data_IF_088349391624
#
_entry.id   IF_088349391624
#
_cell.length_a   1.000
_cell.length_b   1.000
_cell.length_c   1.000
_cell.angle_alpha   90.00
_cell.angle_beta   90.00
_cell.angle_gamma   90.00
#
_symmetry.space_group_name_H-M   'P 1'
#
loop_
_entity.id
_entity.type
_entity.pdbx_description
1 polymer ?
#
# COMPACT_ATOMS: atom_id res chain seq x y z
N UNK A 1 3.76 -9.40 6.37
CA UNK A 1 3.42 -11.02 6.18
C UNK A 1 4.60 -12.31 6.60
N UNK A 2 5.17 -12.10 5.48
CA UNK A 2 6.71 -13.10 5.67
C UNK A 2 7.66 -12.71 6.39
N UNK A 3 7.88 -11.49 6.17
CA UNK A 3 9.71 -10.96 7.23
C UNK A 3 9.39 -9.58 8.00
N UNK A 4 8.04 -9.75 9.19
CA UNK A 4 7.56 -9.12 9.95
C UNK A 4 8.78 -9.44 10.94
N UNK A 5 8.81 -10.20 11.64
CA UNK A 5 10.01 -10.00 12.56
C UNK A 5 11.64 -10.06 12.46
N UNK A 6 11.59 -9.60 11.23
CA UNK A 6 13.36 -9.67 10.27
C UNK A 6 13.05 -8.07 9.82
N UNK A 7 12.74 -8.07 8.49
CA UNK A 7 12.95 -6.93 8.01
C UNK A 7 11.64 -5.47 8.35
N UNK A 8 10.64 -6.16 9.21
CA UNK A 8 9.75 -5.50 9.48
C UNK A 8 10.26 -4.69 11.05
N UNK A 9 11.17 -5.13 11.82
CA UNK A 9 12.13 -4.79 12.86
C UNK A 9 12.86 -3.53 12.38
N UNK A 10 13.46 -4.40 11.12
CA UNK A 10 14.57 -2.98 10.53
C UNK A 10 13.68 -1.83 10.44
N UNK A 11 12.15 -1.89 9.47
CA UNK A 11 11.59 -0.54 9.27
C UNK A 11 11.11 0.50 9.91
N UNK A 12 10.12 -0.75 11.06
CA UNK A 12 9.20 -0.38 12.10
C UNK A 12 9.92 -0.13 13.69
N UNK A 13 11.28 -0.57 13.64
CA UNK A 13 12.00 -0.78 14.84
C UNK A 13 12.03 0.67 15.75
N UNK A 14 11.57 1.54 15.01
CA UNK A 14 11.66 2.83 15.59
C UNK A 14 10.12 3.98 15.95
N UNK A 15 9.22 3.03 15.45
CA UNK A 15 7.99 3.27 15.77
C UNK A 15 7.17 2.16 16.79
N UNK A 16 8.24 0.84 16.67
CA UNK A 16 7.28 0.03 17.15
C UNK A 16 8.27 -0.67 18.39
N UNK A 17 7.97 -0.89 19.86
CA UNK A 17 8.78 -1.70 20.21
C UNK A 17 9.07 -3.31 19.51
N UNK A 18 10.92 -3.82 20.20
CA UNK A 18 10.89 -5.47 19.31
C UNK A 18 10.19 -6.09 20.19
N UNK A 19 10.07 -6.39 21.15
CA UNK A 19 8.69 -7.06 22.06
C UNK A 19 7.65 -7.27 21.56
N UNK A 20 7.16 -6.10 20.27
CA UNK A 20 5.48 -6.47 19.77
C UNK A 20 5.48 -7.11 18.05
N UNK A 21 6.91 -7.29 17.64
CA UNK A 21 7.02 -7.99 16.18
C UNK A 21 6.46 -9.37 16.65
N UNK A 22 6.29 -10.28 17.37
CA UNK A 22 6.25 -11.56 17.78
C UNK A 22 4.90 -11.69 17.77
N UNK A 23 3.83 -10.97 18.95
CA UNK A 23 2.71 -10.85 19.07
C UNK A 23 2.01 -10.67 17.92
N UNK A 24 2.44 -9.57 17.35
CA UNK A 24 1.77 -9.09 16.12
C UNK A 24 1.95 -9.08 14.64
N UNK A 25 2.63 -10.15 14.88
CA UNK A 25 2.89 -11.05 13.49
C UNK A 25 1.58 -11.23 12.53
N UNK A 26 0.70 -11.90 12.88
CA UNK A 26 -0.67 -12.17 12.40
C UNK A 26 -1.85 -11.38 12.14
N UNK A 27 -1.22 -9.84 12.72
CA UNK A 27 -1.97 -8.81 12.27
C UNK A 27 -1.49 -7.90 11.13
N UNK A 28 -0.45 -7.88 11.35
CA UNK A 28 0.65 -7.58 10.10
C UNK A 28 0.62 -8.51 8.69
N UNK A 29 0.65 -9.56 9.09
CA UNK A 29 0.37 -10.69 7.84
C UNK A 29 -1.14 -10.25 7.21
N UNK A 30 -1.94 -10.17 8.09
CA UNK A 30 -4.02 -9.64 7.62
C UNK A 30 -3.73 -8.23 6.46
N UNK A 31 -3.14 -6.98 7.49
CA UNK A 31 -2.44 -5.89 7.12
C UNK A 31 -1.56 -5.92 5.25
N UNK A 32 -1.16 -6.87 5.31
CA UNK A 32 -0.18 -7.35 3.99
C UNK A 32 -1.30 -7.54 3.45
N UNK A 33 -2.21 -8.88 3.74
CA UNK A 33 -2.90 -9.57 2.69
C UNK A 33 -3.70 -7.98 2.05
N UNK A 34 -4.38 -8.01 2.82
CA UNK A 34 -5.25 -6.81 2.22
C UNK A 34 -4.39 -5.55 1.41
N UNK A 35 -3.30 -5.22 1.34
CA UNK A 35 -2.63 -4.44 0.66
C UNK A 35 -2.23 -5.27 -0.42
N UNK A 36 -2.47 -6.38 -0.71
CA UNK A 36 -2.41 -7.75 -1.47
C UNK A 36 -3.93 -7.86 -2.53
N UNK A 37 -4.88 -7.41 -2.01
CA UNK A 37 -6.02 -7.09 -2.46
C UNK A 37 -6.08 -5.75 -3.73
N UNK A 38 -4.99 -4.83 -3.05
CA UNK A 38 -5.38 -3.48 -3.54
C UNK A 38 -3.97 -3.59 -4.97
N UNK A 39 -2.99 -4.61 -4.62
CA UNK A 39 -2.06 -5.02 -5.99
C UNK A 39 -3.14 -5.89 -7.17
N UNK A 40 -3.92 -6.72 -6.68
CA UNK A 40 -4.50 -7.39 -7.26
C UNK A 40 -5.81 -6.76 -8.14
N UNK A 41 -6.35 -5.42 -7.56
CA UNK A 41 -7.17 -4.79 -7.77
C UNK A 41 -6.36 -3.99 -9.45
N UNK A 42 -5.10 -3.25 -8.79
CA UNK A 42 -4.67 -3.05 -9.83
C UNK A 42 -4.15 -3.61 -11.56
N UNK A 43 -3.29 -4.58 -10.83
CA UNK A 43 -3.23 -5.88 -12.02
C UNK A 43 -4.30 -6.40 -12.76
N UNK A 44 -5.24 -6.07 -11.73
CA UNK A 44 -6.62 -6.69 -13.20
C UNK A 44 -7.38 -5.62 -13.73
N UNK A 45 -6.69 -4.05 -13.53
CA UNK A 45 -7.15 -3.18 -14.26
C UNK A 45 -6.91 -3.37 -15.57
N UNK A 46 -5.38 -4.03 -15.89
CA UNK A 46 -4.93 -4.18 -16.67
C UNK A 46 -5.37 -4.98 -17.74
N UNK A 47 -6.22 -6.19 -17.45
CA UNK A 47 -6.76 -7.35 -17.82
C UNK A 47 -8.01 -6.46 -18.52
N UNK A 48 -8.34 -5.39 -17.86
CA UNK A 48 -10.11 -5.28 -18.50
C UNK A 48 -9.69 -4.44 -20.00
N UNK A 49 -10.74 -5.08 -21.47
CA UNK A 49 -11.10 -4.52 -22.45
C UNK A 49 -11.90 -3.61 -22.64
N UNK A 50 -12.39 -2.99 -21.49
CA UNK A 50 -13.32 -1.96 -21.90
C UNK A 50 -12.66 -0.51 -21.36
N UNK A 51 -11.75 0.38 -21.85
CA UNK A 51 -11.18 1.17 -21.88
C UNK A 51 -11.45 2.05 -20.27
N UNK A 52 -12.59 2.66 -20.36
CA UNK A 52 -13.19 3.32 -19.52
C UNK A 52 -13.33 2.69 -17.98
N UNK A 53 -13.06 1.42 -18.07
CA UNK A 53 -13.45 0.53 -16.91
C UNK A 53 -11.91 -0.31 -16.27
N UNK A 54 -11.26 -0.15 -17.25
CA UNK A 54 -9.73 -0.10 -17.18
C UNK A 54 -8.98 1.05 -15.91
N UNK A 55 -9.59 2.59 -16.97
CA UNK A 55 -9.64 3.55 -16.61
C UNK A 55 -10.01 3.65 -14.60
N UNK A 56 -11.80 3.24 -14.67
CA UNK A 56 -12.05 3.69 -13.65
C UNK A 56 -11.22 2.82 -12.49
N UNK A 57 -11.34 1.64 -12.71
CA UNK A 57 -10.45 0.42 -11.34
C UNK A 57 -9.21 0.98 -11.05
N UNK A 58 -8.40 1.27 -11.91
CA UNK A 58 -7.12 2.02 -12.06
C UNK A 58 -7.21 3.74 -10.75
N UNK A 59 -7.96 4.73 -11.47
CA UNK A 59 -8.28 5.06 -10.39
C UNK A 59 -8.37 5.35 -9.49
N UNK A 60 -9.15 4.30 -9.32
CA UNK A 60 -10.13 4.05 -7.69
C UNK A 60 -9.27 3.74 -6.58
N UNK A 61 -8.23 2.19 -7.38
CA UNK A 61 -7.57 1.71 -6.72
C UNK A 61 -5.86 2.47 -6.27
N UNK A 62 -5.60 3.26 -7.31
CA UNK A 62 -4.88 4.37 -6.73
C UNK A 62 -5.19 5.33 -5.57
N UNK A 63 -6.23 5.38 -5.76
CA UNK A 63 -6.95 6.51 -4.76
C UNK A 63 -6.97 5.87 -3.42
N UNK A 64 -7.28 5.05 -3.36
CA UNK A 64 -7.58 3.78 -2.59
C UNK A 64 -5.57 3.90 -1.58
N UNK A 65 -4.83 3.37 -2.30
CA UNK A 65 -3.36 3.29 -2.23
C UNK A 65 -3.16 4.84 -1.68
N UNK A 66 -3.23 6.19 -2.16
CA UNK A 66 -3.03 7.16 -1.68
C UNK A 66 -3.71 7.76 -0.14
N UNK A 67 -4.74 7.75 -0.42
CA UNK A 67 -5.77 7.70 0.82
C UNK A 67 -4.54 6.93 1.99
N UNK A 68 -4.56 5.19 1.90
CA UNK A 68 -4.04 4.58 3.30
C UNK A 68 -2.38 5.22 3.74
N UNK A 69 -1.66 5.78 1.79
CA UNK A 69 -0.27 6.17 2.43
C UNK A 69 -0.40 7.41 3.37
N UNK A 70 -1.47 7.94 3.05
CA UNK A 70 -1.43 9.85 3.60
C UNK A 70 -1.72 9.26 5.12
N UNK A 71 -2.97 8.54 5.28
CA UNK A 71 -3.42 8.11 6.69
C UNK A 71 -1.80 7.72 7.42
N UNK A 72 -1.21 6.34 7.00
CA UNK A 72 0.01 5.97 7.12
C UNK A 72 0.86 6.69 7.50
N UNK A 73 1.60 7.25 6.78
CA UNK A 73 2.48 8.47 6.26
C UNK A 73 2.50 9.73 7.72
N UNK A 74 1.02 9.90 8.26
CA UNK A 74 0.79 10.66 9.30
C UNK A 74 1.03 9.81 10.54
N UNK A 75 0.51 8.75 10.71
CA UNK A 75 0.07 7.66 11.81
C UNK A 75 1.27 6.74 12.86
N UNK A 76 1.70 6.15 11.95
CA UNK A 76 2.99 5.29 11.77
C UNK A 76 4.15 5.75 11.50
N UNK A 77 4.44 6.51 10.49
CA UNK A 77 6.03 6.76 9.74
C UNK A 77 5.91 7.25 8.62
N UNK A 78 6.70 8.64 8.46
CA UNK A 78 6.80 9.55 7.55
C UNK A 78 7.01 8.75 5.93
N UNK A 79 7.62 7.24 6.44
CA UNK A 79 8.50 6.84 5.27
C UNK A 79 7.40 5.84 4.37
N UNK A 80 5.98 5.78 5.07
CA UNK A 80 4.88 5.19 4.37
C UNK A 80 4.65 6.20 3.32
N UNK A 81 4.52 7.39 3.68
CA UNK A 81 4.02 8.41 2.82
C UNK A 81 5.03 8.59 1.34
N UNK A 82 6.11 8.45 1.19
CA UNK A 82 7.05 8.26 0.44
C UNK A 82 7.24 6.83 -0.97
N UNK A 83 6.98 5.82 0.30
CA UNK A 83 6.84 4.60 -0.75
C UNK A 83 5.52 4.11 -0.99
N UNK A 84 4.36 4.71 -0.26
CA UNK A 84 3.07 4.33 -0.78
C UNK A 84 2.49 5.46 -1.45
N UNK A 85 2.31 6.72 -0.72
CA UNK A 85 1.54 7.74 -1.45
C UNK A 85 2.35 8.39 -2.77
N UNK A 86 3.19 8.90 -2.72
CA UNK A 86 3.93 9.21 -3.60
C UNK A 86 4.01 8.53 -5.03
N UNK A 87 4.48 7.30 -5.18
CA UNK A 87 4.45 6.72 -6.32
C UNK A 87 3.10 6.47 -6.81
N UNK A 88 2.08 6.06 -5.98
CA UNK A 88 0.42 6.43 -6.21
C UNK A 88 0.12 7.33 -6.84
N UNK A 89 0.41 8.49 -6.14
CA UNK A 89 0.29 9.90 -6.90
C UNK A 89 0.48 10.51 -8.16
N UNK A 90 2.02 10.04 -8.20
CA UNK A 90 2.60 9.74 -9.61
C UNK A 90 1.86 8.90 -10.49
N UNK A 91 1.61 7.81 -10.27
CA UNK A 91 0.96 7.05 -11.42
C UNK A 91 -0.49 7.24 -11.91
N UNK A 92 -1.49 8.38 -10.91
CA UNK A 92 -2.93 8.79 -10.91
C UNK A 92 -2.09 9.77 -11.60
N UNK A 93 -1.26 10.75 -11.67
CA UNK A 93 -1.25 12.14 -12.72
C UNK A 93 -1.03 11.15 -13.82
N UNK A 94 0.12 10.21 -14.04
CA UNK A 94 0.23 9.36 -15.03
C UNK A 94 -0.93 9.36 -16.07
N UNK A 95 -1.81 8.33 -15.40
CA UNK A 95 -3.10 8.14 -16.31
C UNK A 95 -4.55 8.71 -16.47
N UNK A 96 -3.78 10.20 -15.91
CA UNK A 96 -4.48 11.13 -15.87
C UNK A 96 -4.23 11.82 -17.21
N UNK A 97 -3.13 12.57 -17.13
CA UNK A 97 -2.15 13.02 -18.26
C UNK A 97 -1.76 12.30 -19.14
N UNK A 98 -1.70 10.85 -19.46
CA UNK A 98 -1.24 10.66 -20.92
C UNK A 98 -2.40 9.72 -21.03
#
# INVERSE_FOLDING_TARGET
MFAWETVGKKIFGKSLSAELFKPTKTLAANQGLYNGFLVAGLVWSFLIQHEAWSFNVKVFFLSCVIVAGLYGGLTVSKRIFYVQAVPAILALLACVLG
#
